data_IF_824287413058
#
_entry.id   IF_824287413058
#
_cell.length_a   1.000
_cell.length_b   1.000
_cell.length_c   1.000
_cell.angle_alpha   90.00
_cell.angle_beta   90.00
_cell.angle_gamma   90.00
#
_symmetry.space_group_name_H-M   'P 1'
#
loop_
_entity.id
_entity.type
_entity.pdbx_description
1 polymer ?
#
# COMPACT_ATOMS: atom_id res chain seq x y z
N UNK A 1 -33.31 6.01 -8.01
CA UNK A 1 -33.13 7.13 -7.69
C UNK A 1 -31.76 7.50 -7.02
N UNK A 2 -31.58 9.08 -7.57
CA UNK A 2 -30.09 8.82 -6.88
C UNK A 2 -30.34 10.00 -5.53
N UNK A 3 -30.11 9.17 -4.68
CA UNK A 3 -29.98 9.19 -3.03
C UNK A 3 -29.15 10.30 -2.83
N UNK A 4 -28.93 11.49 -3.23
CA UNK A 4 -28.23 12.85 -3.06
C UNK A 4 -28.48 13.19 -1.61
N UNK A 5 -27.96 12.36 -0.45
CA UNK A 5 -28.24 12.56 1.00
C UNK A 5 -26.44 13.52 1.00
N UNK A 6 -26.65 14.67 1.65
CA UNK A 6 -25.58 15.70 1.85
C UNK A 6 -24.40 15.02 2.96
N UNK A 7 -24.80 14.24 3.27
CA UNK A 7 -24.44 13.37 4.69
C UNK A 7 -23.39 12.30 4.33
N UNK A 8 -23.15 12.26 3.01
CA UNK A 8 -22.55 10.95 2.30
C UNK A 8 -21.30 11.41 2.05
N UNK A 9 -21.11 12.89 1.50
CA UNK A 9 -19.87 13.68 1.63
C UNK A 9 -18.83 13.43 2.57
N UNK A 10 -18.90 13.96 3.54
CA UNK A 10 -17.82 13.94 4.46
C UNK A 10 -17.42 12.39 4.93
N UNK A 11 -18.35 11.49 4.56
CA UNK A 11 -18.37 9.93 4.93
C UNK A 11 -16.98 9.80 3.34
N UNK A 12 -17.12 10.20 2.39
CA UNK A 12 -16.41 10.16 1.44
C UNK A 12 -14.72 10.46 1.59
N UNK A 13 -15.11 11.81 1.85
CA UNK A 13 -14.01 12.39 2.39
C UNK A 13 -12.79 11.20 3.18
N UNK A 14 -13.78 10.88 4.60
CA UNK A 14 -12.81 10.46 5.96
C UNK A 14 -12.02 9.12 5.01
N UNK A 15 -13.33 8.43 4.29
CA UNK A 15 -12.93 7.21 3.41
C UNK A 15 -11.14 7.36 3.25
N UNK A 16 -11.32 8.29 1.85
CA UNK A 16 -10.28 8.74 1.00
C UNK A 16 -8.48 9.25 1.61
N UNK A 17 -9.00 9.86 3.08
CA UNK A 17 -8.08 10.46 4.03
C UNK A 17 -7.53 8.97 5.04
N UNK A 18 -8.07 8.29 5.08
CA UNK A 18 -7.94 6.80 5.62
C UNK A 18 -6.97 5.87 4.13
N UNK A 19 -7.61 5.47 3.32
CA UNK A 19 -6.84 5.50 2.36
C UNK A 19 -5.62 6.07 1.69
N UNK A 20 -5.45 7.07 1.82
CA UNK A 20 -4.37 8.15 1.43
C UNK A 20 -3.29 8.08 2.54
N UNK A 21 -3.35 7.48 4.05
CA UNK A 21 -2.40 6.95 4.88
C UNK A 21 -1.87 5.79 4.54
N UNK A 22 -2.82 4.84 4.46
CA UNK A 22 -2.15 3.10 3.88
C UNK A 22 -1.55 3.38 2.70
N UNK A 23 -1.86 4.26 1.86
CA UNK A 23 -0.97 4.09 0.16
C UNK A 23 0.23 4.59 0.54
N UNK A 24 0.13 5.43 1.49
CA UNK A 24 1.50 6.09 2.23
C UNK A 24 2.59 5.35 3.08
N UNK A 25 1.98 4.20 3.64
CA UNK A 25 2.44 2.93 4.37
C UNK A 25 3.08 1.98 3.59
N UNK A 26 2.56 1.82 2.46
CA UNK A 26 2.95 0.93 1.01
C UNK A 26 3.98 1.32 0.08
N UNK A 27 4.03 2.94 -0.50
CA UNK A 27 4.78 3.75 -0.63
C UNK A 27 6.44 3.48 0.12
N UNK A 28 6.28 3.86 1.24
CA UNK A 28 7.09 3.64 2.15
C UNK A 28 7.59 2.68 2.53
N UNK A 29 7.02 1.56 2.74
CA UNK A 29 7.55 0.18 2.63
C UNK A 29 8.20 -0.26 1.11
N UNK A 30 7.94 -0.14 0.19
CA UNK A 30 8.35 -0.36 -1.40
C UNK A 30 9.65 0.35 -1.26
N UNK A 31 9.94 1.45 -0.88
CA UNK A 31 10.94 2.36 -0.63
C UNK A 31 11.80 1.44 0.33
N UNK A 32 11.43 1.35 1.53
CA UNK A 32 12.20 0.51 2.38
C UNK A 32 12.86 -0.51 1.64
N UNK A 33 12.12 -1.44 0.86
CA UNK A 33 12.87 -2.79 0.36
C UNK A 33 13.65 -2.59 -0.58
N UNK A 34 13.27 -1.12 -1.75
CA UNK A 34 14.51 -0.76 -2.32
C UNK A 34 15.60 -0.43 -1.92
N UNK A 35 15.54 0.10 -0.92
CA UNK A 35 16.72 0.74 -0.39
C UNK A 35 17.68 -0.31 0.07
N UNK A 36 16.97 -1.12 0.66
CA UNK A 36 17.77 -2.89 1.53
C UNK A 36 18.54 -3.45 0.08
N UNK A 37 17.59 -3.72 -0.93
CA UNK A 37 17.98 -4.54 -2.29
C UNK A 37 19.04 -3.80 -2.79
N UNK A 38 18.96 -2.37 -2.55
CA UNK A 38 20.33 -1.82 -3.11
C UNK A 38 21.32 -1.66 -2.69
N UNK A 39 21.25 -1.58 -0.85
CA UNK A 39 22.27 -1.90 -0.29
C UNK A 39 23.02 -2.95 -0.23
N UNK A 40 22.30 -4.04 -0.59
CA UNK A 40 22.75 -5.64 -0.59
C UNK A 40 23.22 -5.62 -1.77
N UNK A 41 23.01 -5.10 -2.94
CA UNK A 41 23.63 -5.35 -4.19
C UNK A 41 25.15 -4.71 -4.51
N UNK A 42 24.69 -3.55 -3.78
CA UNK A 42 26.29 -2.77 -3.94
C UNK A 42 27.25 -3.52 -2.63
N UNK A 43 26.55 -4.18 -2.31
CA UNK A 43 27.55 -4.88 -0.87
C UNK A 43 27.86 -6.20 -1.52
N UNK A 44 27.56 -6.78 -2.63
CA UNK A 44 27.94 -7.66 -3.75
C UNK A 44 27.17 -9.42 -2.66
N UNK A 45 26.61 -9.03 -1.85
CA UNK A 45 25.28 -10.13 -1.25
C UNK A 45 24.33 -10.70 -1.78
N UNK A 46 23.73 -9.64 -2.60
CA UNK A 46 22.24 -10.05 -2.48
C UNK A 46 22.29 -10.91 -3.80
N UNK A 47 21.85 -11.74 -4.12
CA UNK A 47 21.40 -12.73 -5.07
C UNK A 47 20.10 -11.97 -5.99
N UNK A 48 19.83 -12.65 -7.17
CA UNK A 48 19.05 -11.84 -8.30
C UNK A 48 17.53 -12.09 -7.28
N UNK A 49 17.63 -13.56 -7.25
CA UNK A 49 16.97 -14.37 -6.31
C UNK A 49 15.87 -13.69 -5.46
N UNK A 50 16.58 -13.00 -4.19
CA UNK A 50 16.30 -12.79 -3.21
C UNK A 50 15.53 -10.82 -3.35
N UNK A 51 16.17 -10.25 -4.43
CA UNK A 51 15.49 -9.22 -4.75
C UNK A 51 14.61 -9.50 -5.56
N UNK A 52 14.36 -10.01 -6.23
CA UNK A 52 12.90 -10.64 -6.96
C UNK A 52 11.56 -11.21 -6.01
N UNK A 53 12.46 -11.95 -4.73
CA UNK A 53 11.03 -12.14 -4.14
C UNK A 53 10.43 -10.99 -3.17
N UNK A 54 11.66 -10.12 -2.79
CA UNK A 54 11.27 -8.92 -1.66
C UNK A 54 10.16 -8.33 -2.17
N UNK A 55 10.69 -7.53 -4.08
CA UNK A 55 9.73 -6.61 -4.78
C UNK A 55 8.23 -7.34 -4.64
N UNK A 56 8.44 -8.79 -5.04
CA UNK A 56 7.03 -9.47 -5.21
C UNK A 56 6.23 -9.66 -4.19
N UNK A 57 7.15 -9.91 -2.76
CA UNK A 57 6.59 -9.64 -1.23
C UNK A 57 5.71 -8.62 -0.53
N UNK A 58 6.50 -7.25 -1.35
CA UNK A 58 5.93 -5.71 -1.04
C UNK A 58 4.59 -5.86 -1.78
N UNK A 59 5.03 -6.24 -3.22
CA UNK A 59 3.67 -6.09 -3.98
C UNK A 59 2.55 -6.91 -3.56
N UNK A 60 2.73 -7.94 -3.36
CA UNK A 60 1.10 -8.76 -2.33
C UNK A 60 0.53 -7.89 -1.12
N UNK A 61 1.91 -7.46 -0.24
CA UNK A 61 1.70 -6.99 0.90
C UNK A 61 0.29 -5.66 0.46
N UNK A 62 1.19 -4.88 -0.29
CA UNK A 62 0.75 -3.54 -0.73
C UNK A 62 -0.73 -3.63 -1.53
N UNK A 63 -1.21 -4.79 -2.18
CA UNK A 63 -2.77 -5.48 -2.69
C UNK A 63 -3.35 -5.73 -1.27
N UNK A 64 -3.17 -6.38 -0.43
CA UNK A 64 -3.54 -7.08 0.59
C UNK A 64 -4.17 -5.81 1.90
N UNK A 65 -3.42 -4.90 1.82
CA UNK A 65 -3.81 -3.82 2.16
C UNK A 65 -4.69 -2.85 1.87
N UNK A 66 -4.65 -3.12 0.24
CA UNK A 66 -5.28 -2.16 -0.62
C UNK A 66 -7.15 -2.98 -0.32
N UNK A 67 -6.97 -4.45 -0.54
CA UNK A 67 -8.23 -5.12 -0.23
C UNK A 67 -8.97 -5.43 0.90
N UNK A 68 -8.10 -5.26 2.68
CA UNK A 68 -8.40 -4.52 3.76
C UNK A 68 -9.31 -3.35 3.38
N UNK A 69 -8.77 -2.05 3.04
CA UNK A 69 -9.63 -1.30 3.13
C UNK A 69 -11.17 -1.01 2.51
N UNK A 70 -10.86 -2.05 1.01
CA UNK A 70 -12.36 -2.20 0.39
C UNK A 70 -13.16 -2.98 1.05
N UNK A 71 -12.95 -3.70 2.20
CA UNK A 71 -13.71 -4.27 3.16
C UNK A 71 -13.49 -3.57 4.20
N UNK A 72 -13.48 -2.72 4.66
CA UNK A 72 -13.95 -1.52 5.97
C UNK A 72 -15.58 -0.90 5.41
N UNK A 73 -16.36 -1.60 5.88
CA UNK A 73 -17.48 -1.23 5.91
C UNK A 73 -17.72 -0.25 6.38
N UNK A 74 -17.54 1.55 5.28
CA UNK A 74 -17.77 2.49 6.71
C UNK A 74 -19.87 2.21 6.36
N UNK A 75 -20.16 2.66 7.61
CA UNK A 75 -21.65 3.04 7.70
C UNK A 75 -21.52 3.91 7.62
#
# INVERSE_FOLDING_TARGET
MQDDKPSKIPMAINIGKKTKQIVWQNIILAFIVKGIVLALGAGGLATMWEAVFADVGVAMLAILNAIRIQKMNFK
#
